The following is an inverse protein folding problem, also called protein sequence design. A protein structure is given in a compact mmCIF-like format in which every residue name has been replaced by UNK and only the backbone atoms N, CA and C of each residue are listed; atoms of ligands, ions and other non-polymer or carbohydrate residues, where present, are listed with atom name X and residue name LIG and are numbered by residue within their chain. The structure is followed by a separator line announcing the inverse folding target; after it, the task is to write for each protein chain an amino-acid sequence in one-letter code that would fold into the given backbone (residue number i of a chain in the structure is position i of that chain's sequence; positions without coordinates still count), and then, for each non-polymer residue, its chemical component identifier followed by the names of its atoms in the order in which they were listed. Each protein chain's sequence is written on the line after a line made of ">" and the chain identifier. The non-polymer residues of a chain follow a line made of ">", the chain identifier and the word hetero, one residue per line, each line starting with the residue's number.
data_IF_734856671432
#
_entry.id   IF_734856671432
#
_cell.length_a   1.000
_cell.length_b   1.000
_cell.length_c   1.000
_cell.angle_alpha   90.00
_cell.angle_beta   90.00
_cell.angle_gamma   90.00
#
_symmetry.space_group_name_H-M   'P 1'
#
loop_
_entity.id
_entity.type
_entity.pdbx_description
1 polymer ?
#
# COMPACT_ATOMS: atom_id res chain seq x y z
N UNK A 1 31.18 37.11 6.12
CA UNK A 1 30.80 35.54 5.32
C UNK A 1 29.66 36.55 4.71
N UNK A 2 29.51 36.11 3.30
CA UNK A 2 28.30 36.18 2.66
C UNK A 2 27.54 35.06 2.85
N UNK A 3 26.20 35.43 2.94
CA UNK A 3 25.15 34.40 3.25
C UNK A 3 24.26 33.98 1.64
N UNK A 4 25.01 32.03 1.60
CA UNK A 4 23.89 31.82 0.55
C UNK A 4 22.40 32.18 0.18
N UNK A 5 22.41 32.71 -1.15
CA UNK A 5 20.78 33.06 -1.53
C UNK A 5 20.10 31.55 -1.81
N UNK A 6 19.22 31.40 -0.72
CA UNK A 6 17.88 29.99 -1.40
C UNK A 6 16.67 30.50 -1.66
N UNK A 7 15.62 29.70 -2.25
CA UNK A 7 14.29 29.97 -2.40
C UNK A 7 14.16 28.91 -2.32
N UNK A 8 12.30 28.13 -2.11
CA UNK A 8 12.22 26.82 -1.96
C UNK A 8 10.54 26.92 -2.30
N UNK A 9 10.15 26.24 -2.81
CA UNK A 9 8.84 26.21 -3.89
C UNK A 9 8.11 25.20 -3.65
N UNK A 10 6.61 24.84 -2.96
CA UNK A 10 6.04 23.90 -2.79
C UNK A 10 5.42 23.42 -4.40
N UNK A 11 5.75 21.87 -4.76
CA UNK A 11 5.26 21.07 -5.63
C UNK A 11 4.22 20.46 -5.14
N UNK A 12 3.06 20.49 -5.59
CA UNK A 12 2.00 19.33 -5.65
C UNK A 12 2.29 17.83 -6.55
N UNK A 13 2.84 17.07 -6.18
CA UNK A 13 2.97 15.81 -6.45
C UNK A 13 1.69 15.02 -6.35
N UNK A 14 0.72 14.30 -8.15
CA UNK A 14 -0.03 13.45 -7.81
C UNK A 14 0.69 11.90 -8.04
N UNK A 15 -0.57 11.52 -7.97
CA UNK A 15 -0.34 9.70 -8.11
C UNK A 15 -0.03 9.53 -9.92
N UNK A 16 0.30 8.74 -10.63
CA UNK A 16 0.51 8.01 -11.45
C UNK A 16 -0.55 7.46 -11.95
N UNK A 17 -1.47 7.36 -13.27
CA UNK A 17 -2.12 6.66 -13.78
C UNK A 17 -2.51 5.32 -13.49
N UNK A 18 -1.47 4.60 -12.97
CA UNK A 18 -1.51 3.50 -12.77
C UNK A 18 -1.67 3.43 -11.15
N UNK A 19 -0.73 3.80 -10.40
CA UNK A 19 -1.15 3.86 -8.85
C UNK A 19 -2.52 4.54 -8.61
N UNK A 20 -2.78 5.49 -9.04
CA UNK A 20 -4.55 6.30 -9.27
C UNK A 20 -5.56 5.35 -9.64
N UNK A 21 -5.46 4.31 -10.60
CA UNK A 21 -6.37 3.24 -10.64
C UNK A 21 -6.21 1.72 -9.67
N UNK A 22 -4.85 1.81 -9.27
CA UNK A 22 -4.78 0.87 -7.70
C UNK A 22 -5.54 1.22 -6.77
N UNK A 23 -5.48 2.11 -6.27
CA UNK A 23 -6.41 3.11 -5.06
C UNK A 23 -7.83 3.19 -5.56
N UNK A 24 -8.13 3.49 -6.90
CA UNK A 24 -9.29 3.55 -7.26
C UNK A 24 -9.70 1.95 -7.41
N UNK A 25 -9.21 1.17 -7.61
CA UNK A 25 -9.56 -0.05 -7.69
C UNK A 25 -10.17 -0.71 -6.24
N UNK A 26 -8.84 -0.54 -5.23
CA UNK A 26 -9.21 -0.99 -3.85
C UNK A 26 -10.56 -0.16 -3.33
N UNK A 27 -10.39 1.24 -3.60
CA UNK A 27 -11.88 1.63 -2.78
C UNK A 27 -12.64 1.15 -2.86
N UNK A 28 -12.88 0.95 -4.74
CA UNK A 28 -14.28 -0.01 -5.44
C UNK A 28 -14.69 -0.71 -4.82
N UNK A 29 -13.30 -1.69 -4.56
CA UNK A 29 -13.39 -3.30 -3.83
C UNK A 29 -14.43 -3.28 -2.34
N UNK A 30 -13.69 -1.99 -1.78
CA UNK A 30 -14.41 -1.67 -0.11
C UNK A 30 -13.10 -2.30 0.74
N UNK A 31 -12.49 -1.06 0.33
CA UNK A 31 -11.30 -0.48 1.51
C UNK A 31 -11.64 0.90 0.88
N UNK A 32 -10.87 1.51 2.09
CA UNK A 32 -11.03 3.05 2.31
C UNK A 32 -9.38 3.39 2.86
N UNK A 33 -8.47 4.61 1.73
CA UNK A 33 -7.48 4.98 2.55
C UNK A 33 -7.72 5.81 4.08
N UNK A 34 -6.93 5.62 4.54
CA UNK A 34 -7.15 6.07 6.27
C UNK A 34 -5.82 6.93 6.35
N UNK A 35 -4.35 6.51 5.84
CA UNK A 35 -3.22 6.84 6.32
C UNK A 35 -2.21 7.23 5.10
N UNK A 36 -1.52 7.86 4.94
CA UNK A 36 -0.63 8.54 3.89
C UNK A 36 0.81 8.34 4.92
N UNK A 37 2.11 7.86 4.80
CA UNK A 37 3.11 8.60 5.42
C UNK A 37 4.44 8.32 4.71
N UNK A 38 5.42 8.93 4.82
CA UNK A 38 6.29 8.62 4.20
C UNK A 38 7.73 8.60 5.49
N UNK A 39 8.01 7.14 4.68
CA UNK A 39 9.16 6.97 5.95
C UNK A 39 10.48 5.74 5.62
N UNK A 40 11.39 6.33 6.39
CA UNK A 40 12.99 5.41 6.01
C UNK A 40 12.29 3.84 6.71
N UNK A 41 12.51 2.85 5.09
CA UNK A 41 12.13 1.14 5.75
C UNK A 41 13.32 1.02 6.32
N UNK A 42 12.69 -0.22 7.44
CA UNK A 42 13.77 -0.99 8.46
C UNK A 42 14.40 -1.32 7.40
N UNK A 43 13.95 -2.04 5.97
CA UNK A 43 14.84 -2.79 4.99
C UNK A 43 14.27 -2.40 4.04
N UNK A 44 15.03 -2.06 2.58
CA UNK A 44 14.60 -1.30 1.52
C UNK A 44 16.16 -0.77 0.94
N UNK A 45 16.05 -0.72 -0.39
CA UNK A 45 16.70 0.05 -1.22
C UNK A 45 16.62 1.55 -1.31
N UNK A 46 15.53 2.12 -1.31
CA UNK A 46 15.46 3.37 -0.97
C UNK A 46 15.38 4.18 0.41
N UNK A 47 15.77 5.18 -0.16
CA UNK A 47 15.73 6.18 1.83
C UNK A 47 14.85 6.69 2.32
N UNK A 48 13.76 6.17 1.74
CA UNK A 48 12.29 6.47 1.79
C UNK A 48 11.42 5.61 1.08
N UNK A 49 10.22 5.43 1.76
CA UNK A 49 9.15 4.46 0.94
C UNK A 49 7.76 5.21 0.96
N UNK A 50 6.61 5.34 0.23
CA UNK A 50 5.57 6.14 0.53
C UNK A 50 4.53 4.74 0.86
N UNK A 51 3.94 4.52 1.47
CA UNK A 51 3.27 3.73 2.65
C UNK A 51 1.44 4.50 2.60
N UNK A 52 0.47 3.92 2.10
CA UNK A 52 -0.46 3.66 2.16
C UNK A 52 -1.13 2.57 3.14
N UNK A 53 -1.66 3.18 3.92
CA UNK A 53 -2.69 2.16 5.18
C UNK A 53 -4.27 2.36 5.09
N UNK A 54 -4.71 1.44 4.31
CA UNK A 54 -6.43 1.04 3.81
C UNK A 54 -6.80 0.41 4.82
N UNK A 55 -7.94 0.70 5.29
CA UNK A 55 -8.79 -0.36 6.33
C UNK A 55 -10.11 -1.27 5.17
N UNK A 56 -10.04 -2.16 5.46
CA UNK A 56 -11.75 -3.13 4.71
C UNK A 56 -12.85 -1.90 5.14
N UNK A 57 -13.79 -1.55 4.61
CA UNK A 57 -14.94 -1.36 5.19
C UNK A 57 -16.14 -1.75 4.90
N UNK A 58 -16.00 -2.97 3.67
CA UNK A 58 -17.29 -3.85 3.27
C UNK A 58 -16.66 -5.34 3.81
N UNK A 59 -18.31 -6.15 3.77
CA UNK A 59 -17.80 -7.44 3.77
C UNK A 59 -16.94 -8.46 2.43
N UNK A 60 -16.36 -9.32 2.14
CA UNK A 60 -16.23 -10.25 3.15
C UNK A 60 -14.90 -9.70 4.10
N UNK A 61 -14.01 -8.74 3.26
CA UNK A 61 -12.72 -7.78 3.62
C UNK A 61 -12.75 -7.62 5.36
N UNK A 62 -13.77 -6.61 5.96
CA UNK A 62 -13.95 -6.14 7.26
C UNK A 62 -14.38 -7.76 7.86
N UNK A 63 -14.47 -8.44 7.65
CA UNK A 63 -14.63 -9.71 8.68
C UNK A 63 -13.19 -10.77 9.23
N UNK A 64 -12.31 -10.70 7.97
CA UNK A 64 -11.66 -11.08 8.56
C UNK A 64 -9.72 -10.40 8.67
N UNK A 65 -10.12 -9.05 7.73
CA UNK A 65 -8.71 -7.62 8.04
C UNK A 65 -8.83 -7.02 8.49
N UNK A 66 -7.93 -6.66 9.51
CA UNK A 66 -7.85 -5.30 10.20
C UNK A 66 -7.47 -4.09 9.66
N UNK A 67 -6.82 -3.86 8.46
CA UNK A 67 -5.88 -3.20 7.42
C UNK A 67 -5.19 -4.07 6.64
N UNK A 68 -4.95 -3.24 5.48
CA UNK A 68 -3.94 -3.82 4.05
C UNK A 68 -2.82 -2.47 4.04
N UNK A 69 -1.59 -3.03 4.17
CA UNK A 69 -0.55 -1.86 4.35
C UNK A 69 -0.15 -2.07 2.49
N UNK A 70 -0.24 -0.97 2.18
CA UNK A 70 0.35 -0.80 0.41
C UNK A 70 1.90 0.14 0.70
N UNK A 71 2.78 -0.26 0.33
CA UNK A 71 3.80 0.53 -0.77
C UNK A 71 4.03 0.24 -1.98
N UNK A 72 4.14 1.62 -2.55
CA UNK A 72 4.09 1.81 -4.26
C UNK A 72 5.20 2.11 -4.50
N UNK A 73 6.10 0.95 -5.30
CA UNK A 73 7.52 1.96 -5.98
C UNK A 73 7.41 1.78 -7.35
N UNK A 74 7.59 2.64 -7.93
CA UNK A 74 7.84 2.52 -9.41
C UNK A 74 9.25 3.01 -10.35
N UNK A 75 9.40 2.14 -10.98
CA UNK A 75 11.06 1.67 -11.81
C UNK A 75 10.83 1.20 -13.25
N UNK A 76 11.77 1.87 -13.75
CA UNK A 76 11.71 1.21 -15.48
C UNK A 76 10.31 1.31 -15.93
N UNK A 77 9.57 1.85 -15.56
CA UNK A 77 7.98 1.77 -16.39
C UNK A 77 7.20 1.01 -15.96
N UNK A 78 7.56 0.45 -14.63
CA UNK A 78 6.46 -0.42 -13.90
C UNK A 78 6.06 -0.35 -12.69
N UNK A 79 5.28 -0.22 -12.15
CA UNK A 79 4.47 0.11 -11.01
C UNK A 79 4.32 -1.06 -9.88
N UNK A 80 4.87 -1.40 -8.96
CA UNK A 80 4.91 -2.42 -8.05
C UNK A 80 4.51 -2.08 -6.70
N UNK A 81 3.52 -3.20 -6.28
CA UNK A 81 3.14 -2.73 -5.06
C UNK A 81 3.03 -3.90 -4.12
N UNK A 82 4.05 -3.78 -2.74
CA UNK A 82 3.98 -4.83 -1.79
C UNK A 82 2.89 -4.41 -1.17
N UNK A 83 1.89 -5.25 -0.99
CA UNK A 83 1.08 -5.49 -0.12
C UNK A 83 1.25 -6.43 1.44
N UNK A 84 0.16 -6.09 1.64
CA UNK A 84 0.55 -6.58 3.79
C UNK A 84 -0.60 -6.50 4.47
N UNK A 85 -1.51 -7.92 4.69
CA UNK A 85 -2.46 -7.90 4.89
C UNK A 85 -2.31 -8.48 6.46
N UNK A 86 -3.37 -7.72 7.48
CA UNK A 86 -3.55 -7.77 8.81
C UNK A 86 -4.46 -8.10 8.93
N UNK A 87 -4.61 -9.41 9.91
CA UNK A 87 -5.86 -10.12 10.49
C UNK A 87 -6.70 -9.76 12.13
N UNK A 88 -7.82 -9.91 11.63
CA UNK A 88 -8.85 -9.66 12.61
C UNK A 88 -8.73 -10.57 14.19
N UNK A 89 -8.60 -9.71 15.10
CA UNK A 89 -8.81 -10.59 16.43
C UNK A 89 -7.44 -11.25 17.63
N UNK A 90 -5.97 -10.36 16.94
CA UNK A 90 -4.84 -10.98 17.64
C UNK A 90 -4.70 -10.11 18.56
N UNK A 91 -5.07 -9.00 18.95
CA UNK A 91 -4.98 -8.14 20.10
C UNK A 91 -5.24 -8.40 21.35
N UNK A 92 -5.59 -9.50 21.49
CA UNK A 92 -5.42 -10.41 22.64
C UNK A 92 -4.08 -11.35 23.32
N UNK A 93 -3.53 -11.73 22.19
CA UNK A 93 -2.01 -12.26 22.05
C UNK A 93 -0.70 -11.19 22.19
N UNK A 94 -0.67 -9.80 21.89
CA UNK A 94 -0.35 -9.28 21.94
C UNK A 94 -0.04 -8.71 23.38
N UNK A 95 -0.30 -9.25 24.58
CA UNK A 95 -0.12 -9.30 25.84
C UNK A 95 0.87 -10.51 26.44
N UNK A 96 1.03 -11.75 25.83
CA UNK A 96 1.86 -12.94 25.88
C UNK A 96 3.10 -12.64 24.45
N UNK A 97 4.37 -12.78 25.03
CA UNK A 97 5.23 -12.09 24.03
C UNK A 97 5.44 -13.19 23.18
N UNK A 98 5.87 -12.76 22.23
CA UNK A 98 7.28 -13.53 21.18
C UNK A 98 6.59 -14.53 20.25
N UNK A 99 5.35 -14.09 19.64
CA UNK A 99 5.36 -15.01 18.17
C UNK A 99 5.18 -13.71 16.95
N UNK A 100 6.40 -12.96 16.94
CA UNK A 100 6.69 -11.90 15.82
C UNK A 100 6.83 -12.94 14.29
N UNK A 101 5.65 -13.31 13.85
CA UNK A 101 6.17 -14.05 12.25
C UNK A 101 5.05 -15.17 11.53
N UNK A 102 3.88 -15.10 12.27
CA UNK A 102 2.85 -16.21 11.36
C UNK A 102 1.50 -15.29 10.52
N UNK A 103 1.62 -13.90 10.68
CA UNK A 103 0.09 -13.98 10.76
C UNK A 103 -0.05 -12.78 10.22
N UNK A 104 1.14 -12.26 9.01
CA UNK A 104 1.09 -11.15 7.64
C UNK A 104 1.18 -11.91 6.49
N UNK A 105 0.26 -11.82 5.75
CA UNK A 105 0.16 -12.15 4.30
C UNK A 105 1.23 -10.62 3.22
N UNK A 106 2.24 -11.64 2.97
CA UNK A 106 2.50 -10.37 2.06
C UNK A 106 2.27 -10.92 1.06
N UNK A 107 1.69 -9.99 -0.49
CA UNK A 107 1.44 -9.81 -1.64
C UNK A 107 2.61 -8.59 -2.52
N UNK A 108 2.53 -9.31 -3.87
CA UNK A 108 3.41 -8.34 -4.75
C UNK A 108 2.36 -8.66 -5.91
N UNK A 109 2.08 -7.27 -6.46
CA UNK A 109 1.71 -7.14 -7.94
C UNK A 109 2.21 -5.92 -8.64
N UNK A 110 3.13 -6.15 -9.85
CA UNK A 110 3.11 -5.52 -10.67
C UNK A 110 2.57 -5.56 -11.81
N UNK A 111 2.44 -4.01 -12.49
CA UNK A 111 2.14 -3.37 -13.61
C UNK A 111 2.85 -2.63 -14.65
N UNK A 112 3.46 -3.26 -15.81
CA UNK A 112 3.45 -1.95 -16.56
C UNK A 112 2.65 -0.57 -16.02
N UNK A 113 3.51 0.65 -16.39
CA UNK A 113 2.96 1.97 -15.54
C UNK A 113 1.85 2.55 -16.25
N UNK A 114 1.43 1.73 -18.26
CA UNK A 114 0.51 2.30 -18.93
C UNK A 114 -0.35 1.29 -19.41
N UNK A 115 -0.31 0.10 -18.20
CA UNK A 115 -1.58 -0.69 -18.24
C UNK A 115 -3.05 -0.20 -17.78
N UNK A 116 -3.70 -0.99 -18.53
CA UNK A 116 -5.35 -0.47 -18.51
C UNK A 116 -5.73 -0.29 -17.12
N UNK A 117 -6.59 0.85 -16.61
CA UNK A 117 -7.22 0.71 -15.48
C UNK A 117 -7.89 -0.34 -14.75
N UNK A 118 -8.99 -0.80 -16.13
CA UNK A 118 -9.83 -2.33 -16.27
C UNK A 118 -8.48 -3.54 -15.50
N UNK A 119 -7.51 -3.55 -16.19
CA UNK A 119 -6.91 -5.05 -16.19
C UNK A 119 -6.03 -4.65 -14.37
N UNK A 120 -6.03 -3.70 -14.17
CA UNK A 120 -5.23 -3.63 -12.81
C UNK A 120 -6.55 -3.69 -12.19
N UNK A 121 -7.40 -3.39 -11.79
CA UNK A 121 -8.55 -3.68 -11.32
C UNK A 121 -8.89 -5.16 -11.46
N UNK A 122 -8.86 -5.93 -12.01
CA UNK A 122 -8.80 -7.45 -12.46
C UNK A 122 -7.72 -7.87 -11.52
N UNK A 123 -6.53 -7.63 -11.62
CA UNK A 123 -5.51 -8.17 -11.14
C UNK A 123 -5.54 -8.14 -9.79
N UNK A 124 -6.11 -6.85 -9.03
CA UNK A 124 -6.15 -6.99 -7.23
C UNK A 124 -7.65 -7.85 -7.08
N UNK A 125 -8.61 -8.11 -7.96
CA UNK A 125 -9.48 -8.61 -7.05
C UNK A 125 -9.65 -10.12 -7.67
N UNK A 126 -8.68 -10.53 -8.13
CA UNK A 126 -8.14 -12.02 -8.38
C UNK A 126 -7.06 -12.39 -7.58
N UNK A 127 -6.01 -11.04 -7.32
CA UNK A 127 -5.41 -11.25 -5.53
C UNK A 127 -6.36 -11.46 -4.73
N UNK A 128 -7.31 -10.79 -4.44
CA UNK A 128 -8.30 -10.41 -3.13
C UNK A 128 -8.76 -11.68 -3.37
N UNK A 129 -9.28 -12.37 -3.98
CA UNK A 129 -10.12 -13.98 -4.04
C UNK A 129 -9.30 -15.11 -3.86
N UNK A 130 -7.95 -14.66 -3.94
CA UNK A 130 -7.40 -16.25 -3.77
C UNK A 130 -6.49 -15.87 -1.84
N UNK A 131 -7.10 -14.94 -1.49
CA UNK A 131 -6.69 -14.84 -0.48
C UNK A 131 -7.52 -14.16 0.87
N UNK A 132 -9.04 -14.54 0.15
CA UNK A 132 -10.07 -14.51 1.12
C UNK A 132 -10.39 -16.21 1.32
#
# INVERSE_FOLDING_TARGET
>A
MAKDANTTLPLTIVPSSALESSLSAFESLGFRIEKETTEQPKKGQHPFEQTFTLAPINAPYNAHWSSLTMVASADDGTLSLSLRFSIKGEGLAHMAGHLTGANKLDRTLSFPADSAPNAIAQSIEELLGKIT
#
